data_IF_920786950335
#
_entry.id   IF_920786950335
#
_cell.length_a   1.000
_cell.length_b   1.000
_cell.length_c   1.000
_cell.angle_alpha   90.00
_cell.angle_beta   90.00
_cell.angle_gamma   90.00
#
_symmetry.space_group_name_H-M   'P 1'
#
loop_
_entity.id
_entity.type
_entity.pdbx_description
1 polymer ?
#
# COMPACT_ATOMS: atom_id res chain seq x y z
N UNK A 1 4.30 14.00 32.94
CA UNK A 1 4.54 12.77 32.20
C UNK A 1 3.35 13.28 31.03
N UNK A 2 3.55 13.21 29.84
CA UNK A 2 2.50 13.55 28.77
C UNK A 2 1.37 12.76 29.15
N UNK A 3 0.01 13.10 29.41
CA UNK A 3 -1.47 12.38 29.95
C UNK A 3 -1.52 11.69 28.44
N UNK A 4 -2.10 10.41 28.85
CA UNK A 4 -2.89 9.52 28.16
C UNK A 4 -4.00 10.23 26.52
N UNK A 5 -3.00 10.29 25.66
CA UNK A 5 -3.64 10.89 24.08
C UNK A 5 -5.17 10.08 23.93
N UNK A 6 -6.27 11.22 24.10
CA UNK A 6 -7.62 10.83 23.73
C UNK A 6 -7.57 9.49 21.93
N UNK A 7 -8.24 8.67 21.92
CA UNK A 7 -8.30 8.09 21.17
C UNK A 7 -8.65 9.04 19.65
N UNK A 8 -9.80 10.14 19.97
CA UNK A 8 -9.81 10.63 18.62
C UNK A 8 -8.68 11.41 18.41
N UNK A 9 -7.72 12.27 18.83
CA UNK A 9 -6.73 12.71 18.91
C UNK A 9 -5.53 11.89 17.95
N UNK A 10 -5.56 10.42 18.62
CA UNK A 10 -4.56 9.61 17.99
C UNK A 10 -5.43 9.45 16.41
N UNK A 11 -6.62 9.09 16.10
CA UNK A 11 -6.91 9.25 14.97
C UNK A 11 -6.70 10.92 13.95
N UNK A 12 -7.03 11.83 14.41
CA UNK A 12 -6.95 12.95 13.97
C UNK A 12 -5.01 13.10 13.58
N UNK A 13 -4.44 12.86 14.39
CA UNK A 13 -2.74 12.24 14.06
C UNK A 13 -2.70 11.31 13.25
N UNK A 14 -3.21 10.42 13.27
CA UNK A 14 -3.08 9.44 12.02
C UNK A 14 -3.39 9.84 10.70
N UNK A 15 -5.02 10.44 11.02
CA UNK A 15 -4.97 11.35 9.30
C UNK A 15 -4.27 12.28 8.84
N UNK A 16 -3.73 13.10 9.72
CA UNK A 16 -2.37 14.25 9.40
C UNK A 16 -1.42 13.29 8.75
N UNK A 17 -0.99 12.36 9.13
CA UNK A 17 0.29 11.66 8.64
C UNK A 17 -0.37 10.83 7.29
N UNK A 18 -1.67 10.76 6.93
CA UNK A 18 -2.21 10.11 5.61
C UNK A 18 -1.76 10.77 4.64
N UNK A 19 -0.50 10.20 3.64
CA UNK A 19 -0.31 10.95 2.50
C UNK A 19 -1.41 10.49 1.84
N UNK A 20 -2.52 11.54 1.71
CA UNK A 20 -3.63 11.28 0.02
C UNK A 20 -3.48 11.88 -0.91
N UNK A 21 -2.75 11.21 -2.14
CA UNK A 21 -2.30 11.94 -3.60
C UNK A 21 -3.87 12.05 -3.85
N UNK A 22 -4.82 12.94 -4.21
CA UNK A 22 -5.97 13.27 -5.06
C UNK A 22 -5.52 13.42 -6.30
N UNK A 23 -5.76 12.74 -7.38
CA UNK A 23 -5.35 13.28 -8.84
C UNK A 23 -6.64 13.42 -9.23
N UNK A 24 -7.78 14.47 -9.62
CA UNK A 24 -8.61 14.82 -9.82
C UNK A 24 -9.13 15.17 -11.42
N UNK A 25 -7.85 14.97 -12.06
CA UNK A 25 -7.73 14.70 -13.80
C UNK A 25 -7.84 13.15 -13.84
N UNK A 26 -9.05 12.60 -14.64
CA UNK A 26 -9.49 11.72 -14.88
C UNK A 26 -7.98 10.31 -15.84
N UNK A 27 -8.13 11.41 -17.06
CA UNK A 27 -6.90 10.91 -18.04
C UNK A 27 -5.40 10.73 -16.97
N UNK A 28 -4.91 11.30 -16.49
CA UNK A 28 -3.90 11.66 -15.66
C UNK A 28 -3.82 10.87 -14.74
N UNK A 29 -4.78 10.39 -13.83
CA UNK A 29 -4.80 9.62 -13.10
C UNK A 29 -4.55 8.19 -13.84
N UNK A 30 -5.59 8.08 -14.65
CA UNK A 30 -5.49 6.51 -15.59
C UNK A 30 -3.85 6.25 -15.89
N UNK A 31 -3.40 7.10 -16.28
CA UNK A 31 -1.95 7.09 -17.13
C UNK A 31 -0.48 6.92 -15.90
N UNK A 32 -1.37 7.48 -14.58
CA UNK A 32 -0.08 7.37 -13.02
C UNK A 32 -0.19 5.57 -12.75
N UNK A 33 -1.54 5.33 -13.06
CA UNK A 33 -2.37 3.95 -12.22
C UNK A 33 -1.49 2.88 -13.27
N UNK A 34 -1.92 3.23 -14.85
CA UNK A 34 -1.29 2.20 -15.38
C UNK A 34 0.45 2.23 -15.42
N UNK A 35 0.87 3.22 -15.49
CA UNK A 35 2.59 2.85 -15.49
C UNK A 35 2.74 2.92 -13.80
N UNK A 36 2.51 2.90 -12.89
CA UNK A 36 2.58 2.18 -11.53
C UNK A 36 2.35 0.94 -11.22
N UNK A 37 1.07 0.40 -11.92
CA UNK A 37 1.20 -1.10 -12.38
C UNK A 37 1.76 -1.83 -13.05
N UNK A 38 2.25 -1.28 -13.97
CA UNK A 38 3.29 -2.17 -14.83
C UNK A 38 4.65 -2.20 -14.64
N UNK A 39 5.21 -0.83 -13.84
CA UNK A 39 6.49 -1.18 -12.83
C UNK A 39 5.99 -1.64 -11.89
N UNK A 40 5.75 -1.70 -11.21
CA UNK A 40 5.72 -2.02 -9.85
C UNK A 40 4.75 -3.68 -9.54
N UNK A 41 4.30 -4.16 -10.43
CA UNK A 41 3.67 -5.78 -10.33
C UNK A 41 4.53 -6.64 -10.77
N UNK A 42 4.56 -6.69 -12.25
CA UNK A 42 6.06 -7.55 -12.10
C UNK A 42 7.26 -7.78 -11.39
N UNK A 43 7.65 -6.25 -10.52
CA UNK A 43 8.82 -6.93 -9.61
C UNK A 43 8.14 -7.49 -8.55
N UNK A 44 6.64 -6.96 -8.03
CA UNK A 44 6.50 -7.45 -6.73
C UNK A 44 6.21 -9.36 -7.21
N UNK A 45 5.67 -9.42 -8.45
CA UNK A 45 5.60 -10.88 -8.61
C UNK A 45 6.58 -11.74 -8.23
N UNK A 46 8.10 -11.33 -9.19
CA UNK A 46 8.78 -11.80 -9.27
C UNK A 46 9.56 -11.47 -8.07
N UNK A 47 9.67 -10.76 -6.90
CA UNK A 47 10.03 -10.87 -5.29
C UNK A 47 9.62 -11.58 -4.41
N UNK A 48 8.27 -11.93 -4.85
CA UNK A 48 7.58 -12.59 -3.70
C UNK A 48 7.97 -14.15 -4.73
N UNK A 49 7.48 -14.36 -5.40
CA UNK A 49 7.88 -15.77 -5.81
C UNK A 49 9.12 -16.55 -5.20
N UNK A 50 10.35 -15.76 -5.57
CA UNK A 50 11.69 -15.90 -5.42
C UNK A 50 11.74 -15.66 -4.14
N UNK A 51 10.87 -15.02 -3.05
CA UNK A 51 10.93 -15.01 -1.72
C UNK A 51 10.01 -15.94 -0.64
N UNK A 52 8.90 -15.95 -1.26
CA UNK A 52 7.80 -16.48 -0.61
C UNK A 52 8.27 -17.95 0.23
N UNK A 53 8.62 -18.92 -0.54
CA UNK A 53 9.08 -20.51 -0.79
C UNK A 53 10.48 -20.51 0.40
N UNK A 54 11.30 -19.30 0.26
CA UNK A 54 12.44 -19.26 1.29
C UNK A 54 11.57 -19.71 2.70
N UNK A 55 12.51 -20.27 3.32
CA UNK A 55 12.35 -20.67 4.91
C UNK A 55 13.12 -19.70 5.76
N UNK A 56 12.27 -18.22 5.77
CA UNK A 56 12.88 -17.51 6.36
C UNK A 56 12.12 -17.02 7.95
N UNK A 57 11.11 -17.59 7.58
CA UNK A 57 10.33 -17.53 9.24
C UNK A 57 9.07 -18.51 9.15
N UNK A 58 8.85 -19.14 10.88
CA UNK A 58 7.89 -19.93 10.74
C UNK A 58 6.04 -19.23 10.07
N UNK A 59 6.46 -17.59 10.54
CA UNK A 59 5.09 -17.00 10.75
C UNK A 59 4.88 -15.74 9.08
N UNK A 60 4.83 -16.52 8.27
CA UNK A 60 5.13 -16.15 6.89
C UNK A 60 3.66 -14.79 6.60
N UNK A 61 2.79 -14.82 6.86
CA UNK A 61 1.38 -14.55 7.19
C UNK A 61 1.78 -13.03 7.99
N UNK A 62 2.84 -12.81 8.71
CA UNK A 62 3.44 -11.99 9.59
C UNK A 62 3.94 -10.43 8.69
N UNK A 63 4.73 -11.27 7.14
CA UNK A 63 6.05 -10.46 6.54
C UNK A 63 5.14 -10.47 5.00
N UNK A 64 4.45 -11.30 4.61
CA UNK A 64 3.76 -11.80 2.99
C UNK A 64 2.19 -11.07 3.43
N UNK A 65 1.72 -9.86 3.41
CA UNK A 65 0.70 -9.51 3.69
C UNK A 65 0.12 -9.28 2.38
N UNK A 66 0.54 -9.13 1.28
CA UNK A 66 0.18 -9.00 0.00
C UNK A 66 0.08 -9.79 -1.03
N UNK A 67 -0.82 -10.39 -1.71
CA UNK A 67 -0.53 -10.99 -2.95
C UNK A 67 -0.87 -9.76 -4.37
N UNK A 68 -0.18 -10.23 -5.18
CA UNK A 68 -0.14 -9.13 -6.23
C UNK A 68 -1.51 -8.44 -6.72
N UNK A 69 -2.65 -8.96 -6.77
CA UNK A 69 -3.87 -8.79 -6.97
C UNK A 69 -4.18 -7.69 -5.65
N UNK A 70 -3.66 -8.42 -4.17
CA UNK A 70 -3.48 -6.54 -2.87
C UNK A 70 -3.08 -5.72 -3.91
N UNK A 71 -2.11 -6.01 -3.86
CA UNK A 71 -1.17 -4.55 -4.20
C UNK A 71 -1.72 -4.21 -5.92
N UNK A 72 -2.57 -5.14 -6.29
CA UNK A 72 -3.07 -4.09 -8.00
C UNK A 72 -4.29 -3.11 -7.14
N UNK A 73 -4.87 -3.95 -6.54
CA UNK A 73 -5.79 -2.93 -5.97
C UNK A 73 -5.82 -2.15 -5.17
N UNK A 74 -4.91 -2.22 -4.49
CA UNK A 74 -4.26 -0.72 -3.95
C UNK A 74 -3.66 0.22 -4.33
N UNK A 75 -3.31 -0.06 -5.82
CA UNK A 75 -2.64 0.93 -6.52
C UNK A 75 -3.89 1.83 -7.35
N UNK A 76 -5.42 0.49 -7.65
CA UNK A 76 -6.68 1.49 -8.65
C UNK A 76 -7.22 2.46 -7.52
N UNK A 77 -7.00 2.34 -6.03
CA UNK A 77 -7.69 3.54 -5.22
C UNK A 77 -6.69 4.30 -4.90
N UNK A 78 -5.46 4.30 -4.74
CA UNK A 78 -4.28 5.10 -4.01
C UNK A 78 -4.33 6.41 -4.70
N UNK A 79 -4.78 7.05 -5.83
CA UNK A 79 -5.46 8.41 -6.37
C UNK A 79 -6.56 8.53 -5.83
N UNK A 80 -7.64 7.88 -5.60
CA UNK A 80 -8.79 8.28 -5.34
C UNK A 80 -9.39 9.09 -4.25
N UNK A 81 -7.97 9.64 -3.60
CA UNK A 81 -8.25 10.88 -2.19
C UNK A 81 -9.43 11.27 -2.18
#
# INVERSE_FOLDING_TARGET
MPGKLSEKDKALIKEKFKVNYSVPDPELRQDLIRENKAFLLDRYAMFRDKYANVPFTSKKDKYIKFTKDDVERMLDEFFRG
#
